data_IF_459533228218
#
_entry.id   IF_459533228218
#
_cell.length_a   1.000
_cell.length_b   1.000
_cell.length_c   1.000
_cell.angle_alpha   90.00
_cell.angle_beta   90.00
_cell.angle_gamma   90.00
#
_symmetry.space_group_name_H-M   'P 1'
#
loop_
_entity.id
_entity.type
_entity.pdbx_description
1 polymer ?
#
# COMPACT_ATOMS: atom_id res chain seq x y z
N UNK A 1 7.65 -31.32 -41.76
CA UNK A 1 8.21 -29.88 -40.40
C UNK A 1 7.54 -30.32 -39.37
N UNK A 2 7.97 -30.62 -38.32
CA UNK A 2 7.70 -31.35 -36.81
C UNK A 2 7.40 -30.11 -36.43
N UNK A 3 5.86 -30.40 -35.60
CA UNK A 3 5.23 -29.53 -34.78
C UNK A 3 5.97 -29.27 -33.56
N UNK A 4 6.98 -28.62 -33.24
CA UNK A 4 7.24 -28.85 -31.40
C UNK A 4 6.02 -27.28 -30.73
N UNK A 5 5.27 -27.85 -30.62
CA UNK A 5 4.43 -26.81 -29.20
C UNK A 5 5.03 -27.23 -28.20
N UNK A 6 5.98 -26.65 -27.44
CA UNK A 6 6.34 -26.89 -26.24
C UNK A 6 5.70 -25.88 -25.24
N UNK A 7 4.72 -25.97 -24.71
CA UNK A 7 4.62 -25.91 -23.17
C UNK A 7 5.64 -24.97 -22.54
N UNK A 8 5.28 -23.59 -22.19
CA UNK A 8 5.93 -23.36 -20.96
C UNK A 8 4.38 -22.45 -20.13
N UNK A 9 4.01 -24.11 -19.38
CA UNK A 9 3.43 -24.12 -18.08
C UNK A 9 3.94 -22.69 -17.36
N UNK A 10 3.35 -21.53 -17.51
CA UNK A 10 3.72 -20.43 -16.30
C UNK A 10 2.32 -21.00 -15.25
N UNK A 11 3.43 -22.07 -14.17
CA UNK A 11 3.23 -22.02 -12.92
C UNK A 11 2.49 -21.31 -12.17
N UNK A 12 0.72 -20.86 -12.32
CA UNK A 12 0.30 -20.17 -12.23
C UNK A 12 -0.10 -20.66 -10.73
N UNK A 13 0.31 -20.50 -9.76
CA UNK A 13 0.49 -20.19 -8.31
C UNK A 13 -0.82 -19.68 -8.09
N UNK A 14 -1.55 -20.02 -7.34
CA UNK A 14 -3.05 -19.92 -6.61
C UNK A 14 -2.60 -18.40 -6.21
N UNK A 15 -3.22 -17.21 -7.87
CA UNK A 15 -3.01 -15.82 -6.51
C UNK A 15 -3.61 -15.72 -5.55
N UNK A 16 -2.54 -15.85 -4.38
CA UNK A 16 -2.70 -15.91 -2.93
C UNK A 16 -3.70 -14.43 -3.52
N UNK A 17 -4.95 -14.45 -2.81
CA UNK A 17 -5.88 -13.16 -3.30
C UNK A 17 -5.12 -12.28 -2.75
N UNK A 18 -4.99 -11.03 -3.49
CA UNK A 18 -3.83 -10.20 -2.38
C UNK A 18 -4.65 -9.36 -1.36
N UNK A 19 -4.95 -10.04 -0.66
CA UNK A 19 -5.28 -9.80 0.98
C UNK A 19 -4.70 -8.60 1.50
N UNK A 20 -5.41 -7.76 1.74
CA UNK A 20 -5.23 -6.63 2.69
C UNK A 20 -3.80 -7.12 3.52
N UNK A 21 -2.78 -6.04 3.29
CA UNK A 21 -1.54 -5.94 4.04
C UNK A 21 -2.14 -6.98 6.06
N UNK A 22 -1.46 -7.58 6.63
CA UNK A 22 -1.86 -8.13 7.43
C UNK A 22 -0.98 -7.14 8.57
N UNK A 23 -1.77 -7.49 9.78
CA UNK A 23 -1.26 -6.19 10.83
C UNK A 23 -0.24 -6.35 11.43
N UNK A 24 0.68 -7.68 11.08
CA UNK A 24 1.72 -7.75 10.98
C UNK A 24 2.68 -6.89 10.41
N UNK A 25 2.09 -7.22 8.97
CA UNK A 25 3.15 -6.30 7.68
C UNK A 25 3.07 -4.68 8.18
N UNK A 26 1.67 -4.07 8.49
CA UNK A 26 1.54 -3.08 9.11
C UNK A 26 2.45 -2.72 9.60
N UNK A 27 2.33 -3.13 10.56
CA UNK A 27 3.53 -2.66 12.43
C UNK A 27 5.03 -3.06 11.35
N UNK A 28 5.30 -3.51 11.01
CA UNK A 28 7.19 -3.69 10.50
C UNK A 28 7.05 -2.41 9.58
N UNK A 29 5.97 -2.02 8.37
CA UNK A 29 6.01 -1.21 7.41
C UNK A 29 6.44 0.41 8.72
N UNK A 30 5.27 0.95 9.69
CA UNK A 30 5.63 1.44 10.61
C UNK A 30 6.83 1.42 11.31
N UNK A 31 7.40 0.59 11.53
CA UNK A 31 8.44 0.26 12.34
C UNK A 31 9.46 1.35 11.77
N UNK A 32 10.02 0.84 10.37
CA UNK A 32 10.85 1.23 9.35
C UNK A 32 10.56 2.31 9.04
N UNK A 33 9.24 3.26 9.10
CA UNK A 33 8.69 5.00 8.50
C UNK A 33 9.64 5.28 9.89
N UNK A 34 8.98 4.80 10.97
CA UNK A 34 9.72 5.61 12.45
C UNK A 34 10.98 5.48 12.49
N UNK A 35 11.95 4.65 11.91
CA UNK A 35 13.40 4.86 11.59
C UNK A 35 13.75 5.29 10.70
N UNK A 36 13.33 5.45 9.36
CA UNK A 36 13.66 6.62 8.53
C UNK A 36 13.27 8.05 8.48
N UNK A 37 12.24 8.68 9.39
CA UNK A 37 12.00 9.43 10.10
C UNK A 37 12.25 10.25 10.91
N UNK A 38 12.76 9.03 11.57
CA UNK A 38 13.14 9.53 12.67
C UNK A 38 12.05 9.73 13.89
N UNK A 39 10.72 9.32 13.85
CA UNK A 39 9.80 9.09 14.52
C UNK A 39 9.92 8.96 15.97
N UNK A 40 8.99 10.12 16.96
CA UNK A 40 8.91 9.93 18.22
C UNK A 40 8.14 8.41 18.49
N UNK A 41 8.06 8.54 19.85
CA UNK A 41 6.96 6.97 20.24
C UNK A 41 5.58 7.53 19.93
N UNK A 42 5.09 8.81 20.37
CA UNK A 42 4.28 9.21 20.53
C UNK A 42 3.40 9.62 18.98
N UNK A 43 4.51 9.60 17.48
CA UNK A 43 4.15 10.09 16.45
C UNK A 43 3.86 8.75 15.67
N UNK A 44 4.67 7.61 16.20
CA UNK A 44 4.75 6.12 15.72
C UNK A 44 3.45 5.29 15.98
N UNK A 45 2.90 5.71 17.14
CA UNK A 45 1.51 5.28 18.22
C UNK A 45 0.57 5.18 17.04
N UNK A 46 0.11 7.34 17.00
CA UNK A 46 -0.50 7.37 16.61
C UNK A 46 -0.69 6.79 14.67
N UNK A 47 0.45 7.16 13.83
CA UNK A 47 0.72 6.79 12.53
C UNK A 47 0.66 4.96 12.52
N UNK A 48 0.52 4.33 13.42
CA UNK A 48 0.43 2.72 13.54
C UNK A 48 -1.21 2.54 13.50
N UNK A 49 -1.71 3.52 14.50
CA UNK A 49 -3.38 3.43 14.66
C UNK A 49 -4.14 3.58 13.14
N UNK A 50 -3.54 4.83 12.48
CA UNK A 50 -4.02 5.16 11.40
C UNK A 50 -4.29 4.40 10.22
N UNK A 51 -2.78 3.47 10.24
CA UNK A 51 -2.77 2.26 9.45
C UNK A 51 -3.61 0.86 9.54
N UNK A 52 -3.38 0.72 10.69
CA UNK A 52 -4.67 -0.12 11.03
C UNK A 52 -6.02 0.02 11.15
N UNK A 53 -6.63 1.18 11.36
CA UNK A 53 -7.49 1.47 10.55
C UNK A 53 -7.90 1.68 9.27
N UNK A 54 -7.12 1.82 8.46
CA UNK A 54 -7.00 1.85 7.14
C UNK A 54 -7.39 0.52 6.54
N UNK A 55 -6.46 -0.53 7.03
CA UNK A 55 -6.28 -1.72 6.79
C UNK A 55 -8.00 -2.36 6.91
N UNK A 56 -8.49 -2.28 8.04
CA UNK A 56 -9.58 -2.61 8.26
C UNK A 56 -11.05 -2.14 7.43
N UNK A 57 -10.99 -0.68 7.40
CA UNK A 57 -11.55 -0.21 6.05
C UNK A 57 -11.05 -0.58 4.84
N UNK A 58 -10.24 -0.89 4.51
CA UNK A 58 -9.79 -1.77 2.82
C UNK A 58 -10.70 -3.40 3.11
N UNK A 59 -10.07 -3.83 4.19
CA UNK A 59 -10.74 -4.83 4.58
C UNK A 59 -12.28 -5.14 4.04
N UNK A 60 -13.16 -4.00 4.70
CA UNK A 60 -14.81 -4.06 4.23
C UNK A 60 -14.61 -3.38 2.89
N UNK A 61 -14.39 -2.85 2.25
CA UNK A 61 -14.36 -2.01 0.88
C UNK A 61 -14.22 -3.46 0.12
N UNK A 62 -12.83 -4.23 0.79
CA UNK A 62 -12.94 -4.94 -0.39
C UNK A 62 -13.89 -6.19 -0.68
N UNK A 63 -15.03 -6.91 0.44
CA UNK A 63 -15.66 -7.76 0.85
C UNK A 63 -17.00 -6.83 -0.41
N UNK A 64 -17.31 -5.53 0.04
CA UNK A 64 -18.14 -5.31 -0.46
C UNK A 64 -18.28 -5.10 -1.61
N UNK A 65 -17.13 -4.35 -2.06
CA UNK A 65 -16.59 -3.62 -3.72
C UNK A 65 -16.75 -5.32 -4.87
N UNK A 66 -16.62 -6.22 -5.08
CA UNK A 66 -16.27 -7.30 -5.53
C UNK A 66 -16.82 -7.14 -7.11
N UNK A 67 -17.95 -6.44 -7.28
CA UNK A 67 -18.24 -6.35 -8.64
C UNK A 67 -18.16 -5.09 -9.42
N UNK A 68 -17.84 -4.20 -8.89
CA UNK A 68 -16.97 -2.76 -9.30
C UNK A 68 -15.10 -2.28 -9.21
N UNK A 69 -14.63 -3.06 -10.19
CA UNK A 69 -13.38 -2.35 -9.99
C UNK A 69 -13.30 -1.12 -10.25
N UNK A 70 -14.13 -0.53 -10.91
CA UNK A 70 -13.42 0.93 -11.36
C UNK A 70 -13.99 1.89 -9.83
N UNK A 71 -14.65 1.86 -9.04
CA UNK A 71 -15.15 2.10 -7.48
C UNK A 71 -14.25 1.74 -6.64
N UNK A 72 -14.21 0.43 -6.84
CA UNK A 72 -12.89 -0.24 -5.91
C UNK A 72 -11.79 0.99 -5.74
N UNK A 73 -11.28 0.92 -7.11
CA UNK A 73 -9.88 1.72 -7.12
C UNK A 73 -10.17 3.02 -7.03
N UNK A 74 -10.69 3.94 -7.42
CA UNK A 74 -10.94 5.02 -6.82
C UNK A 74 -11.60 5.33 -5.37
N UNK A 75 -12.10 4.53 -4.38
CA UNK A 75 -11.99 4.42 -3.12
C UNK A 75 -10.67 4.30 -2.82
N UNK A 76 -9.99 3.08 -2.93
CA UNK A 76 -8.50 2.87 -2.76
C UNK A 76 -7.36 4.15 -3.13
N UNK A 77 -7.47 4.80 -4.24
CA UNK A 77 -6.86 6.15 -4.29
C UNK A 77 -6.71 7.33 -3.31
N UNK A 78 -8.50 7.43 -3.01
CA UNK A 78 -9.23 8.31 -1.91
C UNK A 78 -8.05 8.19 -0.69
N UNK A 79 -8.73 7.13 -0.21
CA UNK A 79 -8.48 6.79 1.19
C UNK A 79 -7.02 6.44 1.26
N UNK A 80 -6.14 6.44 0.41
CA UNK A 80 -4.52 6.48 0.68
C UNK A 80 -4.50 7.83 0.85
N UNK A 81 -5.13 8.87 -0.04
CA UNK A 81 -4.30 10.06 0.23
C UNK A 81 -5.08 10.41 1.43
N UNK A 82 -5.72 10.35 2.04
CA UNK A 82 -6.45 10.76 3.26
C UNK A 82 -5.52 10.25 4.53
N UNK A 83 -5.28 8.97 4.23
CA UNK A 83 -4.03 8.54 5.03
C UNK A 83 -3.10 9.62 5.48
N UNK A 84 -1.94 9.60 3.99
CA UNK A 84 -1.47 10.69 4.10
C UNK A 84 -1.01 11.47 4.24
N UNK A 85 -2.36 12.46 4.22
CA UNK A 85 -2.50 13.78 4.71
C UNK A 85 -3.00 13.64 5.96
N UNK A 86 -3.63 12.92 7.15
CA UNK A 86 -3.39 12.05 8.19
C UNK A 86 -2.03 11.94 9.19
N UNK A 87 -1.35 11.24 7.99
CA UNK A 87 0.42 11.00 8.34
C UNK A 87 0.95 12.21 8.38
N UNK A 88 0.99 12.88 7.32
CA UNK A 88 1.73 14.38 7.22
C UNK A 88 1.74 15.23 8.40
N UNK A 89 0.07 15.44 8.72
CA UNK A 89 -0.18 16.31 10.04
C UNK A 89 0.20 15.67 11.47
N UNK A 90 0.85 14.62 11.24
CA UNK A 90 1.72 14.50 12.39
C UNK A 90 3.15 14.58 12.84
N UNK A 91 3.46 15.12 11.41
CA UNK A 91 5.11 15.06 11.05
C UNK A 91 5.41 16.62 11.51
N UNK A 92 6.87 16.88 11.65
CA UNK A 92 6.94 17.91 11.73
C UNK A 92 7.95 18.50 10.45
N UNK A 93 7.83 19.68 9.64
CA UNK A 93 8.11 20.38 8.67
C UNK A 93 9.76 19.36 8.48
N UNK A 94 10.91 19.13 9.12
CA UNK A 94 11.51 18.02 8.46
C UNK A 94 11.63 17.12 8.31
N UNK A 95 10.67 16.22 8.86
CA UNK A 95 9.86 14.74 9.00
C UNK A 95 9.36 15.28 7.42
N UNK A 96 8.63 15.89 7.25
CA UNK A 96 7.71 15.59 6.42
C UNK A 96 8.26 15.65 4.84
N UNK A 97 9.51 16.81 4.82
CA UNK A 97 10.36 16.72 3.70
C UNK A 97 11.37 15.21 3.35
N UNK A 98 11.70 14.70 4.72
CA UNK A 98 11.84 13.26 3.95
C UNK A 98 10.93 12.01 3.16
N UNK A 99 9.35 12.25 4.31
CA UNK A 99 8.35 11.40 3.95
C UNK A 99 8.25 11.87 2.30
N UNK A 100 7.99 13.13 2.05
CA UNK A 100 7.82 13.41 0.54
C UNK A 100 8.97 12.82 -0.43
N UNK A 101 9.66 12.87 -0.70
CA UNK A 101 11.44 12.09 -0.76
C UNK A 101 11.25 10.82 -0.83
N UNK A 102 10.67 10.11 0.28
CA UNK A 102 10.67 8.83 0.15
C UNK A 102 9.48 7.66 -0.72
N UNK A 103 8.07 9.32 -0.75
CA UNK A 103 6.90 8.85 -1.69
C UNK A 103 7.39 8.69 -2.92
N UNK A 104 8.17 10.17 -3.58
CA UNK A 104 8.56 10.06 -4.72
C UNK A 104 9.37 9.01 -4.84
N UNK A 105 10.35 8.93 -4.10
CA UNK A 105 11.24 7.26 -5.09
C UNK A 105 10.21 6.13 -4.92
N UNK A 106 9.10 5.90 -3.71
CA UNK A 106 8.79 4.87 -4.06
C UNK A 106 7.72 4.75 -5.33
N UNK A 107 7.40 5.82 -5.36
CA UNK A 107 6.66 6.35 -6.91
C UNK A 107 7.35 5.73 -8.33
N UNK A 108 8.28 6.44 -8.30
CA UNK A 108 9.07 5.92 -9.51
C UNK A 108 9.71 4.63 -9.65
N UNK A 109 9.50 4.07 -8.40
CA UNK A 109 10.05 2.10 -8.77
C UNK A 109 8.99 1.67 -8.40
N UNK A 110 7.59 2.27 -9.26
CA UNK A 110 6.09 1.46 -9.55
C UNK A 110 6.81 1.12 -11.16
N UNK A 111 6.68 -0.31 -11.81
CA UNK A 111 6.76 -0.08 -13.12
C UNK A 111 5.39 0.44 -13.88
N UNK A 112 6.07 1.43 -15.02
CA UNK A 112 4.48 2.00 -16.08
C UNK A 112 3.25 1.43 -16.06
N UNK A 113 2.54 1.72 -15.37
CA UNK A 113 0.74 1.05 -15.90
C UNK A 113 1.04 0.18 -16.63
N UNK A 114 0.98 -0.77 -17.12
CA UNK A 114 0.58 -1.16 -18.57
C UNK A 114 -1.01 -0.14 -18.93
N UNK A 115 -0.77 0.68 -19.96
CA UNK A 115 -1.79 1.27 -20.82
C UNK A 115 -2.32 0.18 -20.93
N UNK A 116 -3.75 -0.45 -20.46
CA UNK A 116 -4.89 -1.42 -21.27
C UNK A 116 -5.49 -0.49 -22.95
#
# INVERSE_FOLDING_TARGET
MISVTNVSAQNRRPQERRMAPDSTQIIKMVDNLAKELSLTDTQKAKIKELHLAQMEEMKANMESGKNDREKMREEMEESRKELQEKVMELLTNEQKEKYTKLMEQRQNQRPPRPQR
#
